data_IF_797201682316
#
_entry.id   IF_797201682316
#
_cell.length_a   1.000
_cell.length_b   1.000
_cell.length_c   1.000
_cell.angle_alpha   90.00
_cell.angle_beta   90.00
_cell.angle_gamma   90.00
#
_symmetry.space_group_name_H-M   'P 1'
#
loop_
_entity.id
_entity.type
_entity.pdbx_description
1 polymer ?
#
# COMPACT_ATOMS: atom_id res chain seq x y z
N UNK A 1 -12.58 28.75 8.15
CA UNK A 1 -13.58 28.16 7.64
C UNK A 1 -15.14 28.04 7.82
N UNK A 2 -15.08 26.64 8.01
CA UNK A 2 -16.46 25.92 8.40
C UNK A 2 -16.84 26.13 9.73
N UNK A 3 -15.88 26.84 10.97
CA UNK A 3 -16.21 27.16 12.45
C UNK A 3 -16.83 28.54 12.29
N UNK A 4 -16.04 29.56 11.57
CA UNK A 4 -16.61 30.94 11.53
C UNK A 4 -18.14 31.23 10.54
N UNK A 5 -18.23 30.36 9.62
CA UNK A 5 -19.39 29.93 8.64
C UNK A 5 -20.82 29.63 9.44
N UNK A 6 -20.18 28.54 10.58
CA UNK A 6 -21.01 27.84 11.15
C UNK A 6 -21.57 28.93 12.65
N UNK A 7 -20.86 29.51 13.15
CA UNK A 7 -20.89 31.03 13.75
C UNK A 7 -21.84 31.87 13.33
N UNK A 8 -21.91 32.59 12.02
CA UNK A 8 -22.39 33.25 11.40
C UNK A 8 -23.79 32.97 10.95
N UNK A 9 -23.95 31.67 10.69
CA UNK A 9 -25.52 31.35 10.33
C UNK A 9 -26.37 31.20 11.71
N UNK A 10 -25.54 30.65 12.83
CA UNK A 10 -25.67 30.94 14.26
C UNK A 10 -26.11 32.45 14.57
N UNK A 11 -25.56 33.36 14.19
CA UNK A 11 -25.72 34.46 14.79
C UNK A 11 -27.32 35.22 13.74
N UNK A 12 -27.05 34.95 12.85
CA UNK A 12 -28.25 35.92 11.79
C UNK A 12 -29.42 35.50 11.91
N UNK A 13 -29.45 33.78 12.35
CA UNK A 13 -30.79 33.12 12.93
C UNK A 13 -31.21 33.51 14.26
N UNK A 14 -30.61 33.76 15.02
CA UNK A 14 -30.98 34.18 16.69
C UNK A 14 -31.04 35.87 16.34
N UNK A 15 -30.54 36.33 15.52
CA UNK A 15 -30.71 38.32 15.16
C UNK A 15 -32.25 38.10 14.50
N UNK A 16 -32.61 37.04 13.65
CA UNK A 16 -33.73 37.30 12.68
C UNK A 16 -34.58 37.12 13.28
N UNK A 17 -34.60 35.85 14.59
CA UNK A 17 -35.69 35.09 15.34
C UNK A 17 -36.21 37.01 16.46
N UNK A 18 -35.07 37.32 17.21
CA UNK A 18 -35.28 38.26 18.20
C UNK A 18 -36.18 39.60 17.21
N UNK A 19 -35.82 39.78 16.02
CA UNK A 19 -36.64 40.74 14.89
C UNK A 19 -38.04 40.13 14.90
N UNK A 20 -37.91 38.70 15.11
CA UNK A 20 -39.44 39.05 15.17
C UNK A 20 -40.47 38.66 16.40
N UNK A 21 -39.72 38.50 17.26
CA UNK A 21 -40.63 38.77 18.25
C UNK A 21 -40.49 40.49 18.97
N UNK A 22 -39.82 41.03 18.63
CA UNK A 22 -39.44 42.67 18.95
C UNK A 22 -40.72 43.25 17.91
N UNK A 23 -41.09 42.41 16.53
CA UNK A 23 -42.06 43.00 15.67
C UNK A 23 -43.31 42.43 16.35
N UNK A 24 -43.62 41.39 16.79
CA UNK A 24 -44.94 41.06 17.68
C UNK A 24 -45.36 42.32 19.11
N UNK A 25 -43.90 42.63 19.74
CA UNK A 25 -44.45 43.44 20.72
C UNK A 25 -44.95 45.02 20.13
N UNK A 26 -44.07 44.75 19.54
CA UNK A 26 -44.26 46.45 18.95
C UNK A 26 -45.59 46.51 18.36
N UNK A 27 -46.32 45.72 17.34
CA UNK A 27 -47.64 45.48 17.27
C UNK A 27 -48.65 45.31 18.23
N UNK A 28 -48.56 44.65 18.92
CA UNK A 28 -48.73 44.38 20.65
C UNK A 28 -48.85 45.72 21.16
N UNK A 29 -47.78 46.49 21.30
CA UNK A 29 -47.64 47.90 21.93
C UNK A 29 -48.42 48.86 20.84
N UNK A 30 -48.72 48.80 19.64
CA UNK A 30 -49.63 49.78 18.93
C UNK A 30 -50.99 49.29 19.66
N UNK A 31 -51.48 48.46 19.39
CA UNK A 31 -52.67 47.92 19.82
C UNK A 31 -53.33 48.01 21.03
N UNK A 32 -52.02 48.28 22.43
CA UNK A 32 -52.78 48.59 23.96
C UNK A 32 -52.59 49.64 23.91
N UNK A 33 -53.61 50.53 24.98
CA UNK A 33 -53.47 51.35 25.69
C UNK A 33 -52.58 52.23 26.61
N UNK A 34 -51.56 52.09 26.00
CA UNK A 34 -50.20 52.62 27.37
C UNK A 34 -49.39 53.21 26.16
N UNK A 35 -49.44 54.78 27.09
CA UNK A 35 -48.35 55.57 26.99
C UNK A 35 -47.08 55.52 27.10
N UNK A 36 -46.31 55.48 26.39
CA UNK A 36 -44.47 54.92 26.51
C UNK A 36 -44.35 53.88 25.94
N UNK A 37 -45.13 52.74 25.63
CA UNK A 37 -44.76 51.56 25.65
C UNK A 37 -43.67 51.19 24.74
N UNK A 38 -43.55 52.14 23.51
CA UNK A 38 -41.56 51.77 22.71
C UNK A 38 -40.69 51.85 23.18
N UNK A 39 -40.88 52.99 24.63
CA UNK A 39 -39.88 53.05 25.52
C UNK A 39 -39.62 51.56 26.41
N UNK A 40 -40.61 51.19 26.62
CA UNK A 40 -40.60 50.06 27.55
C UNK A 40 -40.43 48.24 26.87
N UNK A 41 -40.56 48.58 25.77
CA UNK A 41 -39.90 47.51 25.14
C UNK A 41 -38.32 47.26 24.84
N UNK A 42 -37.14 48.36 24.88
CA UNK A 42 -35.61 48.57 25.16
C UNK A 42 -35.47 48.24 26.26
N UNK A 43 -36.21 48.58 27.39
CA UNK A 43 -35.37 49.02 28.97
C UNK A 43 -37.20 47.56 29.36
N UNK A 44 -35.88 46.52 30.08
CA UNK A 44 -36.49 45.28 30.27
C UNK A 44 -36.68 45.50 31.90
N UNK A 45 -37.36 46.54 32.00
CA UNK A 45 -37.51 46.85 33.51
C UNK A 45 -39.00 47.73 34.05
N UNK A 46 -40.32 47.10 33.93
CA UNK A 46 -41.33 47.56 33.93
C UNK A 46 -42.09 45.95 33.89
N UNK A 47 -42.49 45.76 35.05
CA UNK A 47 -43.12 44.28 35.77
C UNK A 47 -44.83 44.83 34.90
N UNK A 48 -45.66 46.24 34.88
CA UNK A 48 -46.88 46.48 33.78
C UNK A 48 -46.75 46.08 32.51
N UNK A 49 -45.69 46.00 31.80
CA UNK A 49 -45.53 45.48 30.76
C UNK A 49 -45.59 44.08 30.66
N UNK A 50 -45.09 43.12 31.37
CA UNK A 50 -44.43 42.22 31.59
C UNK A 50 -45.81 41.24 32.00
N UNK A 51 -46.76 42.06 32.87
CA UNK A 51 -47.81 41.46 32.80
C UNK A 51 -49.20 42.04 31.38
N UNK A 52 -48.73 42.38 30.84
CA UNK A 52 -50.01 42.73 29.45
C UNK A 52 -50.24 41.70 29.27
N UNK A 53 -51.48 41.45 28.61
CA UNK A 53 -52.15 40.24 28.05
C UNK A 53 -51.43 39.87 26.62
N UNK A 54 -51.01 41.28 25.79
CA UNK A 54 -50.81 41.39 24.48
C UNK A 54 -49.01 40.79 24.65
N UNK A 55 -48.47 41.11 25.39
CA UNK A 55 -46.69 40.73 25.88
C UNK A 55 -46.70 39.49 25.98
N UNK A 56 -47.49 39.07 26.95
CA UNK A 56 -47.45 37.58 27.75
C UNK A 56 -48.09 36.64 25.91
N UNK A 57 -48.67 36.84 25.04
CA UNK A 57 -49.37 36.39 24.31
C UNK A 57 -48.80 36.50 22.74
N UNK A 58 -47.62 37.40 22.84
CA UNK A 58 -46.66 37.35 21.98
C UNK A 58 -45.36 36.58 22.37
N UNK A 59 -45.13 35.69 23.60
CA UNK A 59 -44.04 35.09 24.24
C UNK A 59 -44.25 34.08 24.12
N UNK A 60 -45.85 33.69 23.61
CA UNK A 60 -46.00 32.15 23.99
C UNK A 60 -46.52 32.08 22.45
N UNK A 61 -45.57 31.14 21.68
CA UNK A 61 -46.25 29.95 20.19
C UNK A 61 -47.40 29.64 20.05
N UNK A 62 -48.38 29.49 21.03
CA UNK A 62 -49.47 28.80 20.88
C UNK A 62 -50.77 29.55 20.83
N UNK A 63 -50.38 30.70 21.37
CA UNK A 63 -51.31 32.30 21.64
C UNK A 63 -52.26 32.40 20.48
N UNK A 64 -51.53 32.09 18.81
CA UNK A 64 -52.14 31.95 17.84
C UNK A 64 -52.10 33.68 16.93
N UNK A 65 -51.41 35.01 18.08
CA UNK A 65 -51.42 36.12 17.74
C UNK A 65 -50.54 36.14 16.76
N UNK A 66 -49.69 35.51 16.26
CA UNK A 66 -48.31 36.25 15.57
C UNK A 66 -47.75 35.12 14.53
N UNK A 67 -47.75 34.64 13.55
CA UNK A 67 -47.45 33.74 12.89
C UNK A 67 -45.83 33.56 12.61
N UNK A 68 -45.08 32.91 14.01
CA UNK A 68 -43.78 32.79 13.88
C UNK A 68 -43.07 31.68 13.20
N UNK A 69 -43.96 31.08 12.34
CA UNK A 69 -43.38 29.70 11.67
C UNK A 69 -42.37 28.99 12.27
N UNK A 70 -41.07 29.38 11.46
CA UNK A 70 -39.79 28.47 11.66
C UNK A 70 -38.94 28.60 12.89
N UNK A 71 -39.64 29.89 13.48
CA UNK A 71 -39.26 30.41 14.82
C UNK A 71 -40.07 30.14 16.42
N UNK A 72 -40.94 29.00 15.70
CA UNK A 72 -42.14 29.13 16.78
C UNK A 72 -41.64 28.53 17.86
N UNK A 73 -41.06 27.23 17.75
CA UNK A 73 -40.35 26.75 18.66
C UNK A 73 -38.90 27.48 19.52
N UNK A 74 -38.63 28.42 18.91
CA UNK A 74 -37.61 29.33 19.61
C UNK A 74 -38.20 30.60 20.51
N UNK A 75 -39.49 30.90 20.44
CA UNK A 75 -40.13 31.82 21.16
C UNK A 75 -40.30 31.44 22.40
N UNK A 76 -40.01 30.33 23.27
CA UNK A 76 -40.23 30.26 24.75
C UNK A 76 -38.54 30.19 25.48
N UNK A 77 -37.48 30.48 24.39
CA UNK A 77 -36.39 31.03 24.64
C UNK A 77 -36.27 32.32 24.81
N UNK A 78 -36.61 33.02 24.83
CA UNK A 78 -37.13 34.47 25.15
C UNK A 78 -36.95 34.47 27.03
N UNK A 79 -38.02 33.84 27.34
CA UNK A 79 -38.01 33.59 28.86
C UNK A 79 -36.61 32.78 29.17
N UNK A 80 -36.20 32.36 29.08
CA UNK A 80 -35.34 31.16 29.68
C UNK A 80 -34.06 32.46 30.15
N UNK A 81 -33.42 31.97 31.18
CA UNK A 81 -32.80 32.72 32.41
C UNK A 81 -31.36 32.32 31.44
N UNK A 82 -31.37 31.16 31.50
CA UNK A 82 -29.85 30.46 31.67
C UNK A 82 -29.29 30.75 30.22
N UNK A 83 -28.13 31.49 29.88
CA UNK A 83 -27.17 31.70 28.61
C UNK A 83 -27.11 30.20 27.98
N UNK A 84 -26.76 29.32 29.02
CA UNK A 84 -25.89 27.76 28.25
C UNK A 84 -27.04 27.21 27.56
N UNK A 85 -28.53 27.21 28.03
CA UNK A 85 -29.77 26.32 27.19
C UNK A 85 -30.23 27.11 26.25
N UNK A 86 -30.03 28.19 26.12
CA UNK A 86 -30.15 29.67 24.55
C UNK A 86 -29.21 29.04 23.86
N UNK A 87 -27.66 28.91 24.18
CA UNK A 87 -26.76 28.77 22.90
C UNK A 87 -26.82 27.34 22.96
N UNK A 88 -26.87 26.25 23.30
CA UNK A 88 -27.00 24.56 23.29
C UNK A 88 -28.34 24.52 21.90
N UNK A 89 -29.29 25.61 22.28
CA UNK A 89 -30.99 25.33 21.54
C UNK A 89 -30.42 25.91 20.19
N UNK A 90 -29.59 26.75 20.24
CA UNK A 90 -29.17 27.77 19.24
C UNK A 90 -28.26 26.59 17.88
N UNK A 91 -27.41 25.98 18.70
CA UNK A 91 -26.72 24.89 18.14
C UNK A 91 -27.16 23.87 17.77
N UNK A 92 -28.28 23.79 18.73
CA UNK A 92 -29.34 22.23 17.92
C UNK A 92 -30.43 22.65 16.66
N UNK A 93 -30.96 23.83 16.93
CA UNK A 93 -31.84 24.16 15.90
C UNK A 93 -30.67 24.73 14.03
N UNK A 94 -29.42 24.96 14.60
CA UNK A 94 -28.82 25.31 13.53
C UNK A 94 -28.27 23.96 12.51
N UNK A 95 -28.01 23.21 13.58
CA UNK A 95 -27.76 21.50 13.08
C UNK A 95 -28.48 20.70 12.52
N UNK A 96 -29.90 21.05 13.11
CA UNK A 96 -30.94 21.39 12.48
C UNK A 96 -31.14 20.99 11.02
N UNK A 97 -30.61 22.51 10.50
CA UNK A 97 -31.03 22.65 9.05
C UNK A 97 -29.90 23.00 8.33
N UNK A 98 -28.78 22.79 8.88
CA UNK A 98 -27.29 21.78 8.33
C UNK A 98 -27.74 20.37 7.80
N UNK A 99 -28.10 19.58 8.48
CA UNK A 99 -28.19 17.98 8.72
C UNK A 99 -29.61 17.90 7.75
N UNK A 100 -29.83 18.80 7.14
CA UNK A 100 -31.11 18.50 5.99
C UNK A 100 -32.57 17.79 7.01
N UNK A 101 -32.45 17.96 8.42
CA UNK A 101 -33.32 17.38 8.98
C UNK A 101 -34.69 18.61 8.99
N UNK A 102 -34.66 19.47 8.84
CA UNK A 102 -35.45 20.93 8.86
C UNK A 102 -36.90 20.18 8.02
N UNK A 103 -37.38 19.11 7.50
CA UNK A 103 -38.74 18.85 7.02
C UNK A 103 -40.05 18.82 7.97
N UNK A 104 -39.83 19.11 9.07
CA UNK A 104 -40.65 19.77 10.32
C UNK A 104 -41.14 21.30 10.29
N UNK A 105 -40.21 21.95 9.78
CA UNK A 105 -40.78 23.43 9.50
C UNK A 105 -40.85 24.07 8.92
N UNK A 106 -42.37 25.15 8.30
CA UNK A 106 -42.86 25.50 7.80
C UNK A 106 -42.74 26.76 8.06
N UNK A 107 -42.04 28.07 7.07
CA UNK A 107 -42.16 29.44 6.71
C UNK A 107 -43.04 29.84 7.08
N UNK A 108 -43.14 30.95 7.58
CA UNK A 108 -44.33 31.97 7.69
C UNK A 108 -44.47 32.72 6.54
N UNK A 109 -45.35 33.60 6.49
CA UNK A 109 -45.90 33.86 5.01
C UNK A 109 -44.98 35.15 4.03
N UNK A 110 -43.56 35.37 5.12
CA UNK A 110 -42.84 36.55 4.79
C UNK A 110 -41.92 35.72 3.66
N UNK A 111 -41.55 36.86 2.99
CA UNK A 111 -40.46 36.64 1.78
C UNK A 111 -39.32 36.61 1.89
N UNK A 112 -38.97 37.25 3.08
CA UNK A 112 -37.67 37.52 3.30
C UNK A 112 -37.26 36.22 4.21
N UNK A 113 -37.71 35.52 4.86
CA UNK A 113 -38.12 34.59 5.73
C UNK A 113 -37.64 32.87 4.93
N UNK A 114 -38.60 33.22 4.01
CA UNK A 114 -38.43 32.27 3.06
C UNK A 114 -36.99 32.24 1.91
N UNK A 115 -36.62 32.64 1.74
CA UNK A 115 -35.64 33.64 0.58
C UNK A 115 -34.36 33.08 1.67
N UNK A 116 -33.88 33.57 3.35
CA UNK A 116 -33.34 33.28 3.84
C UNK A 116 -33.58 31.53 4.19
N UNK A 117 -34.34 30.91 4.38
CA UNK A 117 -34.31 29.62 4.61
C UNK A 117 -33.77 28.84 3.49
N UNK A 118 -34.13 28.83 2.21
CA UNK A 118 -33.98 29.03 1.21
C UNK A 118 -32.77 28.69 0.58
N UNK A 119 -31.77 29.67 1.25
CA UNK A 119 -30.27 29.86 0.97
C UNK A 119 -29.40 28.93 2.04
N UNK A 120 -30.04 28.87 3.48
CA UNK A 120 -29.27 28.67 4.76
C UNK A 120 -29.44 27.29 4.36
N UNK A 121 -30.46 26.35 3.49
CA UNK A 121 -30.96 24.21 2.87
C UNK A 121 -30.08 24.54 1.89
N UNK A 122 -29.64 25.49 0.95
CA UNK A 122 -28.71 25.39 -0.26
C UNK A 122 -28.14 25.15 0.07
N UNK A 123 -26.49 26.09 1.22
CA UNK A 123 -25.68 26.18 1.26
C UNK A 123 -25.65 24.74 2.54
N UNK A 124 -26.23 24.50 3.11
CA UNK A 124 -26.25 23.06 4.03
C UNK A 124 -26.29 22.15 2.98
N UNK A 125 -26.97 21.56 1.93
CA UNK A 125 -26.91 20.88 1.00
C UNK A 125 -25.53 20.41 0.52
N UNK A 126 -24.71 21.65 0.50
CA UNK A 126 -23.60 22.03 -0.97
C UNK A 126 -22.63 21.51 0.13
N UNK A 127 -22.45 21.70 1.67
CA UNK A 127 -21.33 21.62 2.52
C UNK A 127 -21.65 19.84 3.06
N UNK A 128 -22.93 19.15 2.98
CA UNK A 128 -23.33 17.77 2.91
C UNK A 128 -23.00 17.24 1.80
N UNK A 129 -22.69 17.69 0.59
CA UNK A 129 -22.62 16.86 -0.88
C UNK A 129 -20.82 17.05 -0.67
N UNK A 130 -20.27 18.12 -0.28
CA UNK A 130 -18.33 18.28 0.29
C UNK A 130 -17.87 17.64 0.96
N UNK A 131 -19.04 17.64 1.87
CA UNK A 131 -18.85 16.33 3.18
C UNK A 131 -18.46 14.48 2.52
N UNK A 132 -19.73 13.92 1.98
CA UNK A 132 -19.70 13.06 1.49
C UNK A 132 -18.59 12.95 0.06
N UNK A 133 -18.44 13.66 -0.43
CA UNK A 133 -17.28 13.48 -1.39
C UNK A 133 -15.78 13.12 -0.98
N UNK A 134 -15.51 14.38 0.45
CA UNK A 134 -14.34 14.44 1.01
C UNK A 134 -14.15 12.45 1.83
N UNK A 135 -15.15 12.42 2.65
CA UNK A 135 -15.22 11.12 2.99
C UNK A 135 -15.08 10.26 2.20
N UNK A 136 -15.57 9.73 1.24
CA UNK A 136 -15.54 8.87 0.03
C UNK A 136 -14.00 8.65 -0.59
N UNK A 137 -13.45 9.90 -0.92
CA UNK A 137 -12.07 10.10 -1.39
C UNK A 137 -10.95 9.50 -0.10
N UNK A 138 -11.38 9.39 0.97
CA UNK A 138 -10.79 9.17 2.37
C UNK A 138 -10.54 7.68 2.28
N UNK A 139 -11.63 7.14 2.36
CA UNK A 139 -12.15 5.86 2.42
C UNK A 139 -11.60 5.02 1.06
N UNK A 140 -11.72 5.84 -0.26
CA UNK A 140 -10.75 5.14 -1.32
C UNK A 140 -9.41 5.27 -1.11
N UNK A 141 -9.08 6.26 -0.51
CA UNK A 141 -7.62 6.42 0.02
C UNK A 141 -6.95 5.06 0.70
N UNK A 142 -7.81 5.37 1.93
CA UNK A 142 -7.57 4.20 2.82
C UNK A 142 -7.47 3.11 2.72
N UNK A 143 -8.46 2.67 1.74
CA UNK A 143 -8.86 0.72 0.89
C UNK A 143 -7.97 0.65 -0.23
N UNK A 144 -6.86 2.09 -1.25
CA UNK A 144 -6.50 1.38 -2.50
C UNK A 144 -6.26 0.37 -2.17
N UNK A 145 -4.81 -0.18 -1.46
CA UNK A 145 -4.55 -1.29 -1.38
C UNK A 145 -4.72 -2.73 -0.79
N UNK A 146 -6.28 -2.24 -0.37
CA UNK A 146 -7.18 -3.86 -0.34
C UNK A 146 -7.64 -3.93 -1.33
N UNK A 147 -8.55 -2.64 -2.15
CA UNK A 147 -8.83 -2.79 -3.31
C UNK A 147 -8.08 -3.39 -4.68
N UNK A 148 -6.81 -2.94 -4.53
CA UNK A 148 -5.99 -3.15 -6.04
C UNK A 148 -5.58 -4.76 -5.36
N UNK A 149 -5.42 -5.61 -4.58
CA UNK A 149 -5.18 -7.01 -4.11
C UNK A 149 -6.52 -7.61 -4.48
N UNK A 150 -7.44 -6.97 -4.04
CA UNK A 150 -9.02 -7.64 -4.23
C UNK A 150 -8.81 -7.57 -5.87
N UNK A 151 -8.69 -6.78 -6.76
CA UNK A 151 -8.63 -6.37 -8.29
C UNK A 151 -7.93 -7.75 -8.77
N UNK A 152 -6.80 -7.37 -8.43
CA UNK A 152 -5.19 -8.11 -8.95
C UNK A 152 -5.90 -10.27 -8.53
N UNK A 153 -6.39 -10.23 -7.27
CA UNK A 153 -7.17 -11.30 -6.88
C UNK A 153 -7.92 -12.21 -7.77
N UNK A 154 -9.02 -11.13 -8.10
CA UNK A 154 -10.10 -11.52 -9.23
C UNK A 154 -9.42 -12.20 -10.63
N UNK A 155 -8.53 -10.78 -11.07
CA UNK A 155 -8.29 -11.06 -12.90
C UNK A 155 -7.36 -12.41 -12.62
N UNK A 156 -6.45 -13.00 -11.47
CA UNK A 156 -6.03 -14.01 -11.36
C UNK A 156 -7.00 -15.64 -11.33
N UNK A 157 -8.13 -14.83 -10.66
CA UNK A 157 -9.08 -16.86 -10.57
C UNK A 157 -9.40 -16.42 -11.81
N UNK A 158 -9.83 -15.19 -12.12
CA UNK A 158 -10.55 -15.86 -13.72
C UNK A 158 -9.73 -15.91 -14.95
N UNK A 159 -8.42 -15.61 -14.77
CA UNK A 159 -7.41 -16.24 -15.55
C UNK A 159 -7.22 -17.79 -15.36
N UNK A 160 -7.54 -18.17 -14.12
CA UNK A 160 -6.82 -19.84 -14.00
C UNK A 160 -8.06 -20.41 -14.40
N UNK A 161 -9.23 -19.74 -13.96
CA UNK A 161 -10.73 -20.33 -14.67
C UNK A 161 -10.99 -20.49 -16.13
N UNK A 162 -10.56 -19.11 -16.42
CA UNK A 162 -10.33 -19.53 -18.32
C UNK A 162 -9.25 -20.32 -19.04
N UNK A 163 -8.30 -20.71 -18.43
CA UNK A 163 -7.12 -21.84 -18.52
C UNK A 163 -7.37 -23.19 -18.08
N UNK A 164 -8.55 -23.19 -17.33
CA UNK A 164 -9.04 -24.91 -16.80
C UNK A 164 -8.05 -25.44 -15.82
N UNK A 165 -7.43 -24.40 -15.22
CA UNK A 165 -6.47 -25.46 -14.19
C UNK A 165 -7.09 -26.21 -13.35
N UNK A 166 -6.19 -27.17 -12.84
CA UNK A 166 -6.63 -28.31 -11.98
C UNK A 166 -6.47 -27.73 -10.27
N UNK A 167 -6.97 -28.02 -9.59
CA UNK A 167 -7.57 -27.42 -8.01
C UNK A 167 -5.62 -27.48 -7.38
N UNK A 168 -5.08 -28.01 -7.50
CA UNK A 168 -3.60 -28.17 -6.77
C UNK A 168 -3.10 -27.31 -7.55
N UNK A 169 -2.93 -27.02 -8.71
CA UNK A 169 -2.43 -25.51 -9.50
C UNK A 169 -3.27 -24.23 -8.65
N UNK A 170 -3.86 -24.59 -9.14
CA UNK A 170 -4.47 -22.80 -8.57
C UNK A 170 -4.29 -22.84 -6.92
N UNK A 171 -4.38 -23.94 -6.15
CA UNK A 171 -4.20 -23.26 -4.73
C UNK A 171 -2.57 -23.15 -4.79
N UNK A 172 -1.54 -23.66 -5.10
CA UNK A 172 -0.27 -22.94 -5.47
C UNK A 172 0.05 -21.46 -5.95
N UNK A 173 -0.78 -21.43 -7.01
CA UNK A 173 -0.92 -20.00 -7.69
C UNK A 173 -1.48 -19.05 -6.27
N UNK A 174 -2.37 -19.39 -6.06
CA UNK A 174 -2.94 -18.49 -4.60
C UNK A 174 -2.15 -18.33 -3.65
N UNK A 175 -1.23 -19.23 -3.17
CA UNK A 175 -0.12 -19.13 -2.30
C UNK A 175 0.77 -18.30 -2.49
N UNK A 176 1.66 -18.25 -3.88
CA UNK A 176 2.39 -17.52 -4.50
C UNK A 176 1.63 -16.16 -4.60
N UNK A 177 1.20 -15.82 -5.43
CA UNK A 177 0.13 -14.40 -4.82
C UNK A 177 -0.05 -14.08 -3.57
N UNK A 178 -0.30 -14.45 -3.04
CA UNK A 178 -0.29 -14.30 -1.16
C UNK A 178 0.74 -13.87 -0.85
N UNK A 179 2.27 -14.46 -0.75
CA UNK A 179 3.43 -14.54 -0.68
C UNK A 179 3.83 -13.45 -1.39
N UNK A 180 4.32 -13.09 -2.69
CA UNK A 180 4.71 -12.22 -3.14
C UNK A 180 3.81 -10.97 -2.81
N UNK A 181 2.49 -10.74 -2.80
CA UNK A 181 1.93 -9.46 -2.25
C UNK A 181 2.24 -8.70 -1.04
N UNK A 182 2.85 -10.31 0.00
CA UNK A 182 3.11 -9.88 1.36
C UNK A 182 4.61 -8.89 1.36
N UNK A 183 5.37 -9.78 0.53
CA UNK A 183 6.93 -9.98 0.17
C UNK A 183 7.18 -8.17 -0.76
N UNK A 184 6.40 -8.37 -1.79
CA UNK A 184 6.36 -6.67 -2.96
C UNK A 184 5.77 -5.84 -2.47
N UNK A 185 4.42 -5.80 -1.42
CA UNK A 185 3.16 -5.02 -1.72
C UNK A 185 2.80 -5.25 -3.07
N UNK A 186 2.24 -5.71 -3.89
CA UNK A 186 2.30 -6.07 -5.35
C UNK A 186 3.27 -4.89 -6.11
N UNK A 187 3.84 -4.23 -6.08
CA UNK A 187 5.10 -3.76 -6.96
C UNK A 187 5.61 -4.36 -7.65
N UNK A 188 5.98 -5.10 -8.80
CA UNK A 188 7.11 -5.87 -9.35
C UNK A 188 8.35 -5.11 -9.60
N UNK A 189 9.28 -5.47 -9.08
CA UNK A 189 10.99 -4.66 -9.45
C UNK A 189 11.23 -4.00 -9.90
N UNK A 190 11.22 -4.97 -11.38
CA UNK A 190 11.64 -4.53 -12.63
C UNK A 190 10.77 -3.46 -13.42
N UNK A 191 8.84 -3.11 -12.98
CA UNK A 191 8.71 -2.30 -13.60
C UNK A 191 8.65 -1.06 -12.55
N UNK A 192 9.43 -1.06 -11.63
CA UNK A 192 9.53 -0.15 -10.55
C UNK A 192 10.98 0.18 -11.26
N UNK A 193 11.60 -0.20 -11.20
CA UNK A 193 12.89 0.39 -12.09
C UNK A 193 13.40 0.75 -12.90
N UNK A 194 12.38 0.17 -14.21
CA UNK A 194 12.54 0.75 -15.47
C UNK A 194 12.02 2.28 -15.64
N UNK A 195 11.18 2.57 -14.84
CA UNK A 195 10.47 4.07 -14.14
C UNK A 195 11.35 4.92 -13.90
N UNK A 196 12.96 4.67 -13.46
CA UNK A 196 13.70 5.36 -12.84
C UNK A 196 15.12 5.83 -14.13
N UNK A 197 15.58 6.77 -13.80
CA UNK A 197 17.05 7.15 -14.59
C UNK A 197 17.73 6.10 -14.37
N UNK A 198 18.62 5.60 -15.37
CA UNK A 198 20.00 4.67 -15.31
C UNK A 198 20.42 4.99 -14.14
N UNK A 199 21.23 6.28 -13.61
CA UNK A 199 21.77 6.36 -13.13
C UNK A 199 21.11 5.82 -11.59
N UNK A 200 20.07 6.44 -11.06
CA UNK A 200 19.53 5.49 -10.17
C UNK A 200 19.45 4.49 -9.57
N UNK A 201 18.59 3.27 -10.64
CA UNK A 201 18.59 2.18 -11.04
C UNK A 201 19.94 1.22 -10.94
N UNK A 202 21.52 2.01 -11.12
CA UNK A 202 21.92 1.68 -10.61
C UNK A 202 22.82 1.72 -9.33
N UNK A 203 22.24 2.64 -8.96
CA UNK A 203 22.15 2.82 -7.11
C UNK A 203 21.58 2.03 -6.49
N UNK A 204 20.27 1.95 -6.59
CA UNK A 204 20.04 1.39 -6.12
C UNK A 204 20.45 -0.49 -6.24
N UNK A 205 20.45 -0.76 -7.84
CA UNK A 205 20.90 -2.49 -7.85
C UNK A 205 22.07 -2.36 -7.38
N UNK A 206 23.60 -1.70 -6.80
CA UNK A 206 24.24 -1.57 -6.40
C UNK A 206 23.83 -1.70 -4.30
N UNK A 207 22.88 -1.19 -4.40
CA UNK A 207 22.57 -0.84 -3.07
C UNK A 207 22.02 -2.88 -2.42
N UNK A 208 21.25 -3.66 -3.17
CA UNK A 208 20.29 -4.73 -3.33
C UNK A 208 21.81 -5.75 -3.49
N UNK A 209 22.38 -5.33 -4.07
CA UNK A 209 23.68 -6.35 -4.23
C UNK A 209 24.62 -6.72 -2.93
N UNK A 210 24.35 -5.95 -1.63
CA UNK A 210 24.96 -6.24 -0.14
C UNK A 210 24.75 -7.78 0.14
N UNK A 211 23.20 -7.90 0.00
CA UNK A 211 22.87 -9.09 0.28
C UNK A 211 23.10 -10.18 -0.37
N UNK A 212 23.53 -10.06 -1.84
CA UNK A 212 24.22 -11.30 -2.82
C UNK A 212 25.67 -11.54 -2.03
N UNK A 213 26.41 -10.34 -1.54
CA UNK A 213 27.87 -10.62 -1.50
C UNK A 213 27.87 -11.51 -0.36
N UNK A 214 27.13 -12.20 0.67
CA UNK A 214 27.03 -13.22 1.11
C UNK A 214 27.05 -14.88 0.63
N UNK A 215 27.15 -14.62 -0.85
CA UNK A 215 27.07 -15.74 -1.31
C UNK A 215 28.49 -16.39 -1.83
N UNK A 216 28.88 -17.01 -1.82
CA UNK A 216 30.51 -17.35 -1.86
C UNK A 216 31.35 -16.82 -2.89
N UNK A 217 30.79 -17.39 -4.13
CA UNK A 217 31.52 -16.78 -5.61
C UNK A 217 31.68 -15.30 -5.12
N UNK A 218 31.15 -14.57 -4.86
CA UNK A 218 30.67 -13.16 -4.94
C UNK A 218 31.79 -12.82 -3.55
N UNK A 219 31.86 -13.10 -2.92
CA UNK A 219 32.79 -13.13 -1.51
C UNK A 219 34.49 -13.51 -1.57
N UNK A 220 34.62 -14.03 -2.89
CA UNK A 220 35.89 -14.36 -3.09
C UNK A 220 36.58 -13.73 -4.33
N UNK A 221 36.05 -12.38 -5.04
CA UNK A 221 36.45 -11.83 -6.13
C UNK A 221 36.10 -10.39 -5.43
N UNK A 222 37.31 -9.85 -6.37
CA UNK A 222 37.40 -7.72 -5.76
C UNK A 222 36.48 -7.60 -6.36
N UNK A 223 35.96 -6.44 -5.22
CA UNK A 223 34.59 -5.41 -5.02
C UNK A 223 34.86 -4.44 -6.24
N UNK A 224 36.37 -4.24 -6.82
CA UNK A 224 36.32 -2.80 -7.92
C UNK A 224 36.38 -3.85 -9.13
N UNK A 225 36.00 -4.84 -9.38
CA UNK A 225 36.02 -5.80 -10.77
C UNK A 225 34.78 -5.42 -11.68
N UNK A 226 34.99 -4.70 -12.62
CA UNK A 226 34.49 -4.30 -13.77
C UNK A 226 33.18 -5.48 -14.08
N UNK A 227 34.04 -7.00 -13.97
CA UNK A 227 32.53 -8.05 -13.81
C UNK A 227 31.24 -8.05 -12.97
N UNK A 228 31.81 -7.11 -11.89
CA UNK A 228 30.64 -7.48 -10.62
C UNK A 228 29.58 -5.86 -11.04
N UNK A 229 30.07 -5.36 -11.50
CA UNK A 229 29.30 -4.44 -11.75
C UNK A 229 28.32 -4.85 -13.00
N UNK A 230 28.77 -5.37 -13.72
CA UNK A 230 27.99 -5.77 -15.21
C UNK A 230 27.28 -6.93 -14.76
N UNK A 231 27.41 -7.96 -14.00
CA UNK A 231 26.47 -8.70 -12.92
C UNK A 231 25.53 -8.04 -11.95
N UNK A 232 26.06 -7.01 -11.79
CA UNK A 232 24.59 -6.13 -10.55
C UNK A 232 23.72 -5.77 -11.14
N UNK A 233 23.83 -4.75 -12.76
CA UNK A 233 23.29 -4.77 -13.25
C UNK A 233 22.35 -5.70 -14.37
N UNK A 234 22.98 -6.75 -13.89
CA UNK A 234 21.45 -8.09 -14.68
C UNK A 234 20.92 -9.05 -13.81
N UNK A 235 20.85 -8.37 -12.71
CA UNK A 235 20.25 -9.34 -11.12
C UNK A 235 19.13 -9.09 -10.99
N UNK A 236 18.26 -10.16 -11.09
CA UNK A 236 16.89 -9.86 -10.99
C UNK A 236 15.82 -10.66 -9.55
N UNK A 237 15.57 -9.83 -8.77
CA UNK A 237 15.23 -11.08 -7.54
C UNK A 237 13.57 -11.07 -7.72
N UNK A 238 13.95 -12.21 -6.72
CA UNK A 238 12.64 -13.93 -7.14
C UNK A 238 12.49 -14.26 -5.80
N UNK A 239 11.35 -14.49 -5.80
CA UNK A 239 10.42 -15.32 -4.96
C UNK A 239 10.11 -16.67 -5.07
N UNK A 240 10.50 -18.00 -4.19
CA UNK A 240 9.57 -18.74 -4.50
C UNK A 240 8.88 -19.66 -3.59
N UNK A 241 7.90 -19.95 -3.46
CA UNK A 241 7.01 -20.81 -2.64
C UNK A 241 7.60 -22.32 -2.40
N UNK A 242 7.46 -22.58 -1.15
CA UNK A 242 7.77 -23.67 -0.37
C UNK A 242 6.56 -24.75 -1.56
N UNK A 243 7.94 -25.77 -1.62
CA UNK A 243 7.08 -27.08 -2.36
C UNK A 243 7.64 -26.88 -4.37
N UNK A 244 8.05 -25.84 -4.67
CA UNK A 244 8.05 -25.22 -6.06
C UNK A 244 9.87 -25.93 -5.91
N UNK A 245 9.93 -26.48 -7.15
CA UNK A 245 11.17 -26.80 -8.19
C UNK A 245 11.88 -25.69 -8.88
N UNK A 246 12.84 -25.59 -8.36
CA UNK A 246 13.76 -24.55 -9.51
C UNK A 246 14.52 -24.79 -10.68
N UNK A 247 15.04 -26.33 -10.20
CA UNK A 247 15.72 -27.03 -11.54
C UNK A 247 15.04 -28.80 -11.34
N UNK A 248 14.84 -29.35 -12.58
CA UNK A 248 14.39 -29.99 -12.28
C UNK A 248 15.65 -31.23 -12.97
N UNK A 249 15.74 -32.26 -12.70
CA UNK A 249 16.60 -33.13 -13.34
C UNK A 249 16.37 -32.89 -14.94
N UNK A 250 17.09 -33.20 -15.80
CA UNK A 250 16.75 -33.59 -17.28
C UNK A 250 16.21 -32.08 -17.57
N UNK A 251 16.13 -31.19 -17.27
CA UNK A 251 15.59 -29.85 -17.37
C UNK A 251 16.47 -28.77 -17.79
N UNK A 252 15.68 -28.01 -18.56
CA UNK A 252 16.73 -26.81 -19.17
C UNK A 252 16.99 -26.07 -17.84
N UNK A 253 18.38 -25.61 -17.47
CA UNK A 253 18.80 -24.68 -17.05
C UNK A 253 19.11 -23.31 -17.34
N UNK A 254 18.19 -22.35 -17.10
CA UNK A 254 17.96 -21.57 -17.95
C UNK A 254 18.30 -19.87 -17.28
N UNK A 255 18.26 -20.47 -15.78
CA UNK A 255 18.93 -19.22 -15.06
C UNK A 255 19.86 -19.63 -13.66
N UNK A 256 20.55 -19.29 -13.47
CA UNK A 256 21.44 -19.14 -11.92
C UNK A 256 20.56 -18.62 -10.85
N UNK A 257 20.52 -19.19 -9.47
CA UNK A 257 19.87 -18.61 -8.36
C UNK A 257 20.49 -18.50 -7.17
N UNK A 258 20.79 -17.27 -6.56
CA UNK A 258 21.67 -16.99 -5.35
C UNK A 258 20.75 -17.00 -3.79
N UNK A 259 20.76 -17.93 -3.22
CA UNK A 259 19.59 -17.54 -2.49
C UNK A 259 20.56 -16.51 -1.23
N UNK A 260 19.05 -15.89 -0.73
CA UNK A 260 19.49 -14.57 -0.14
C UNK A 260 18.92 -14.91 1.70
N UNK A 261 17.55 -16.01 1.61
CA UNK A 261 17.07 -16.31 2.39
C UNK A 261 16.20 -17.74 2.23
N UNK A 262 15.99 -18.37 3.15
CA UNK A 262 15.24 -19.74 2.80
C UNK A 262 15.75 -20.96 2.63
N UNK A 263 15.31 -22.61 2.51
CA UNK A 263 16.25 -23.46 2.57
C UNK A 263 15.68 -24.31 1.81
N UNK A 264 16.39 -24.90 0.41
CA UNK A 264 15.91 -25.63 -0.29
C UNK A 264 16.79 -27.53 -0.30
N UNK A 265 16.54 -27.86 -1.03
CA UNK A 265 17.54 -29.04 -0.87
C UNK A 265 17.68 -29.23 -2.50
N UNK A 266 18.68 -30.04 -2.77
CA UNK A 266 19.69 -30.47 -3.79
C UNK A 266 19.30 -31.99 -4.02
N UNK A 267 19.01 -32.53 -4.80
CA UNK A 267 18.83 -34.31 -5.10
C UNK A 267 19.28 -34.24 -6.72
N UNK A 268 20.99 -34.91 -6.38
CA UNK A 268 21.11 -35.46 -7.70
C UNK A 268 21.06 -36.62 -8.15
N UNK A 269 21.69 -37.03 -9.11
CA UNK A 269 21.58 -39.07 -9.63
C UNK A 269 21.64 -39.78 -8.63
N UNK A 270 22.44 -39.22 -7.71
CA UNK A 270 22.74 -40.17 -6.47
C UNK A 270 21.57 -40.48 -5.31
N UNK A 271 20.27 -39.97 -6.04
CA UNK A 271 19.07 -39.61 -4.64
C UNK A 271 19.41 -38.65 -3.14
N UNK A 272 20.89 -38.66 -2.59
CA UNK A 272 20.98 -37.79 -1.50
C UNK A 272 20.49 -36.50 -1.86
N UNK A 273 19.72 -36.25 -0.41
CA UNK A 273 19.18 -34.58 -0.28
C UNK A 273 20.54 -33.81 0.11
N UNK A 274 21.31 -32.89 -0.48
CA UNK A 274 21.97 -32.31 -0.06
C UNK A 274 21.04 -30.84 0.54
N UNK A 275 20.98 -30.18 1.72
CA UNK A 275 20.21 -29.00 1.96
C UNK A 275 21.00 -27.70 1.37
N UNK A 276 20.39 -26.78 1.07
CA UNK A 276 21.27 -25.56 0.35
C UNK A 276 20.23 -24.28 1.23
N UNK A 277 21.21 -23.53 1.62
CA UNK A 277 20.88 -22.37 2.72
C UNK A 277 21.09 -20.96 1.90
N UNK A 278 20.90 -19.95 3.22
CA UNK A 278 21.63 -18.75 2.66
C UNK A 278 23.48 -18.44 2.39
N UNK A 279 23.48 -18.26 1.15
CA UNK A 279 24.57 -17.83 0.62
C UNK A 279 24.87 -18.86 -0.30
N UNK A 280 24.08 -19.83 -0.54
CA UNK A 280 24.69 -20.80 -1.48
C UNK A 280 23.75 -20.47 -2.34
N UNK A 281 24.04 -20.77 -4.04
CA UNK A 281 23.96 -20.99 -5.06
C UNK A 281 23.14 -22.11 -6.11
N UNK A 282 21.76 -22.00 -6.73
CA UNK A 282 22.31 -23.26 -7.85
C UNK A 282 21.94 -22.86 -9.20
N UNK A 283 22.30 -23.57 -9.91
CA UNK A 283 22.39 -23.72 -11.85
C UNK A 283 23.59 -23.07 -12.04
N UNK A 284 25.11 -23.20 -10.80
CA UNK A 284 26.10 -22.86 -11.30
C UNK A 284 26.53 -24.15 -12.58
N UNK A 285 25.67 -24.96 -13.38
CA UNK A 285 26.57 -25.89 -14.42
C UNK A 285 25.97 -24.61 -15.55
N UNK A 286 25.35 -23.47 -15.68
CA UNK A 286 25.63 -22.45 -16.31
C UNK A 286 27.24 -21.90 -17.03
N UNK A 287 27.66 -21.85 -15.22
CA UNK A 287 28.79 -21.45 -15.42
C UNK A 287 29.74 -22.25 -15.77
N UNK A 288 30.10 -23.00 -15.83
CA UNK A 288 30.59 -24.24 -15.81
C UNK A 288 30.70 -24.57 -17.35
N UNK A 289 29.96 -24.42 -17.54
CA UNK A 289 29.47 -24.33 -19.56
C UNK A 289 30.46 -23.65 -20.05
N UNK A 290 29.88 -22.42 -19.78
CA UNK A 290 30.90 -20.94 -19.99
C UNK A 290 32.19 -20.98 -20.25
N UNK A 291 32.55 -21.47 -18.95
CA UNK A 291 33.99 -21.52 -18.49
C UNK A 291 34.49 -22.25 -19.40
N UNK A 292 33.76 -23.71 -19.85
CA UNK A 292 34.74 -24.77 -20.48
C UNK A 292 34.77 -24.06 -21.80
N UNK A 293 33.88 -23.79 -22.55
CA UNK A 293 34.15 -23.13 -23.69
C UNK A 293 34.81 -22.30 -23.94
N UNK A 294 35.11 -21.25 -22.89
CA UNK A 294 36.40 -20.16 -23.04
C UNK A 294 37.48 -20.68 -23.40
N UNK A 295 37.27 -21.69 -22.81
CA UNK A 295 39.12 -23.00 -23.12
C UNK A 295 39.57 -23.78 -24.23
N UNK A 296 38.33 -24.12 -24.69
CA UNK A 296 38.16 -24.70 -25.53
C UNK A 296 38.70 -23.76 -26.91
N UNK A 297 38.18 -22.40 -26.80
CA UNK A 297 38.40 -21.59 -28.28
C UNK A 297 40.16 -21.66 -28.04
N UNK A 298 40.94 -22.25 -27.65
CA UNK A 298 42.09 -22.22 -27.58
C UNK A 298 42.81 -23.33 -29.14
N UNK A 299 41.19 -24.11 -29.17
CA UNK A 299 42.10 -25.14 -30.53
C UNK A 299 40.95 -24.60 -31.77
N UNK A 300 40.89 -23.69 -31.94
CA UNK A 300 40.24 -23.17 -33.62
C UNK A 300 38.98 -23.43 -33.68
N UNK A 301 38.16 -24.04 -33.09
CA UNK A 301 36.51 -24.43 -33.71
C UNK A 301 36.07 -23.75 -32.95
N UNK A 302 35.60 -22.84 -33.56
CA UNK A 302 34.25 -22.62 -33.45
C UNK A 302 32.88 -23.12 -33.66
N UNK A 303 32.08 -23.87 -32.50
CA UNK A 303 31.43 -24.82 -32.13
C UNK A 303 30.26 -23.49 -31.86
N UNK A 304 29.55 -23.49 -33.52
CA UNK A 304 28.20 -22.31 -33.29
C UNK A 304 27.12 -23.13 -32.43
N UNK A 305 26.76 -22.00 -31.60
CA UNK A 305 25.50 -22.00 -30.24
C UNK A 305 24.14 -22.68 -31.73
N UNK A 306 23.94 -23.66 -31.59
CA UNK A 306 22.66 -24.48 -32.16
C UNK A 306 21.98 -25.48 -31.71
N UNK A 307 21.30 -24.98 -30.06
CA UNK A 307 20.15 -25.18 -29.55
C UNK A 307 19.67 -26.47 -28.52
N UNK A 308 21.19 -27.09 -28.21
CA UNK A 308 21.27 -27.82 -26.72
C UNK A 308 21.47 -26.80 -25.82
N UNK A 309 20.43 -26.32 -25.16
CA UNK A 309 20.16 -26.06 -23.69
C UNK A 309 20.93 -27.01 -22.54
N UNK A 310 21.70 -26.36 -21.80
CA UNK A 310 22.12 -27.34 -20.81
C UNK A 310 21.11 -27.93 -19.82
N UNK A 311 21.28 -29.17 -19.69
CA UNK A 311 20.12 -29.80 -18.36
C UNK A 311 20.95 -29.80 -17.41
N UNK A 312 20.12 -29.60 -16.19
CA UNK A 312 20.13 -30.43 -15.35
C UNK A 312 20.47 -31.42 -14.78
N UNK A 313 21.44 -32.28 -14.16
CA UNK A 313 21.61 -33.23 -13.71
C UNK A 313 21.08 -33.43 -11.95
N UNK A 314 20.12 -32.81 -12.01
CA UNK A 314 19.41 -32.87 -10.00
C UNK A 314 18.43 -31.76 -10.31
N UNK A 315 17.56 -32.23 -9.29
CA UNK A 315 16.14 -31.50 -8.84
C UNK A 315 16.75 -30.40 -7.79
N UNK A 316 16.38 -29.47 -7.74
CA UNK A 316 16.40 -28.09 -6.44
C UNK A 316 14.90 -28.47 -6.34
N UNK A 317 14.47 -28.46 -5.08
CA UNK A 317 13.08 -27.79 -4.46
C UNK A 317 13.14 -26.81 -3.37
N UNK A 318 12.53 -25.99 -3.02
CA UNK A 318 12.15 -25.20 -2.35
C UNK A 318 11.50 -26.08 -0.88
N UNK A 319 12.39 -26.25 0.53
CA UNK A 319 11.46 -26.41 1.74
C UNK A 319 10.56 -25.61 2.63
N UNK A 320 11.54 -24.14 2.08
CA UNK A 320 10.61 -22.96 2.88
C UNK A 320 10.47 -21.77 2.17
N UNK A 321 9.73 -20.68 2.05
CA UNK A 321 9.65 -19.78 1.14
C UNK A 321 11.02 -19.35 0.98
N UNK A 322 11.26 -18.99 -0.22
CA UNK A 322 12.88 -18.50 -0.69
C UNK A 322 13.02 -17.14 -1.29
N UNK A 323 13.41 -15.83 -0.97
CA UNK A 323 14.26 -14.95 -1.47
C UNK A 323 15.39 -15.17 -1.74
N UNK A 324 15.38 -14.89 -3.34
CA UNK A 324 16.83 -15.20 -4.16
C UNK A 324 17.03 -13.83 -4.99
N UNK A 325 18.50 -14.04 -6.10
CA UNK A 325 18.29 -13.67 -7.09
C UNK A 325 18.65 -14.25 -8.32
N UNK A 326 18.07 -14.01 -9.23
CA UNK A 326 18.10 -14.82 -10.33
C UNK A 326 19.15 -14.18 -11.39
N UNK A 327 19.87 -14.65 -12.36
CA UNK A 327 20.96 -14.45 -13.37
C UNK A 327 20.42 -15.22 -14.71
N UNK A 328 19.73 -14.24 -15.87
CA UNK A 328 19.42 -15.30 -16.46
C UNK A 328 20.70 -15.86 -17.59
N UNK A 329 19.77 -17.50 -18.41
CA UNK A 329 21.19 -17.58 -19.04
C UNK A 329 21.93 -17.04 -20.01
N UNK A 330 20.98 -16.02 -21.01
CA UNK A 330 21.01 -14.71 -21.75
C UNK A 330 22.29 -13.72 -21.47
N UNK A 331 22.03 -13.67 -19.95
CA UNK A 331 22.57 -12.12 -19.12
C UNK A 331 23.89 -12.69 -18.91
N UNK A 332 24.27 -13.84 -18.40
CA UNK A 332 25.55 -15.00 -18.30
C UNK A 332 26.53 -14.94 -19.16
N UNK A 333 25.81 -15.28 -20.37
CA UNK A 333 26.53 -15.07 -21.81
C UNK A 333 27.30 -13.83 -22.18
N UNK A 334 26.22 -12.91 -22.22
CA UNK A 334 26.52 -11.37 -22.49
C UNK A 334 28.05 -10.89 -21.34
N UNK A 335 28.10 -11.73 -19.93
CA UNK A 335 28.79 -11.17 -19.51
C UNK A 335 30.16 -12.13 -19.61
N UNK A 336 29.72 -12.97 -19.31
CA UNK A 336 31.21 -13.77 -19.93
C UNK A 336 31.38 -13.65 -21.33
N UNK A 337 31.19 -13.51 -22.40
CA UNK A 337 31.51 -12.58 -23.89
C UNK A 337 32.10 -11.49 -23.41
N UNK A 338 31.60 -10.45 -22.49
CA UNK A 338 32.34 -9.27 -22.73
C UNK A 338 33.61 -8.77 -21.89
N UNK A 339 33.49 -9.95 -20.45
CA UNK A 339 34.68 -10.16 -19.95
C UNK A 339 35.03 -11.41 -20.18
N UNK A 340 35.22 -11.79 -21.19
CA UNK A 340 35.95 -13.26 -21.39
C UNK A 340 37.46 -13.94 -21.17
N UNK A 341 37.99 -12.39 -21.39
CA UNK A 341 39.83 -12.20 -20.76
C UNK A 341 40.07 -12.32 -19.41
N UNK A 342 38.81 -11.77 -18.76
CA UNK A 342 38.92 -11.29 -17.00
C UNK A 342 38.59 -12.92 -16.70
N UNK A 343 37.70 -13.89 -17.09
CA UNK A 343 37.03 -15.07 -16.88
C UNK A 343 38.28 -15.92 -17.12
N UNK A 344 39.60 -15.48 -18.03
CA UNK A 344 40.36 -16.47 -18.58
C UNK A 344 41.59 -16.50 -17.38
N UNK A 345 41.64 -15.34 -16.37
CA UNK A 345 42.43 -15.11 -14.99
C UNK A 345 42.72 -16.70 -14.62
N UNK A 346 43.85 -16.72 -13.83
CA UNK A 346 43.77 -18.37 -13.46
C UNK A 346 43.16 -18.23 -12.02
N UNK A 347 43.63 -17.07 -11.47
CA UNK A 347 42.88 -17.04 -10.44
C UNK A 347 41.23 -16.83 -9.79
N UNK A 348 40.80 -16.24 -10.85
CA UNK A 348 38.88 -16.07 -11.51
C UNK A 348 38.94 -17.36 -11.43
N UNK A 349 39.49 -18.10 -12.76
CA UNK A 349 39.21 -19.30 -12.93
C UNK A 349 39.09 -20.54 -11.71
N UNK A 350 40.48 -20.61 -10.56
CA UNK A 350 40.37 -20.93 -9.30
C UNK A 350 39.18 -20.94 -8.44
N UNK A 351 38.88 -19.60 -8.33
CA UNK A 351 37.76 -19.12 -7.55
C UNK A 351 36.39 -19.53 -7.98
N UNK A 352 36.07 -19.74 -9.20
CA UNK A 352 35.06 -20.35 -9.69
C UNK A 352 35.28 -21.73 -9.62
N UNK A 353 35.97 -22.23 -10.07
CA UNK A 353 36.15 -23.93 -9.93
C UNK A 353 36.04 -24.38 -8.81
N UNK A 354 36.83 -23.78 -7.73
CA UNK A 354 36.66 -23.96 -6.15
C UNK A 354 34.63 -23.72 -5.59
N UNK A 355 34.61 -22.38 -5.90
CA UNK A 355 32.51 -22.82 -5.75
C UNK A 355 32.11 -23.49 -6.39
N UNK A 356 32.52 -24.03 -7.66
CA UNK A 356 31.74 -24.87 -8.70
C UNK A 356 31.79 -26.58 -7.90
N UNK A 357 33.32 -26.81 -7.03
CA UNK A 357 33.58 -28.41 -6.74
C UNK A 357 33.20 -28.20 -5.43
N UNK A 358 33.06 -27.51 -4.54
CA UNK A 358 32.28 -26.91 -2.83
C UNK A 358 31.12 -27.35 -3.22
N UNK A 359 30.29 -26.58 -4.81
CA UNK A 359 28.73 -26.99 -4.11
C UNK A 359 28.48 -28.52 -4.91
N UNK A 360 29.31 -28.83 -6.08
CA UNK A 360 29.00 -30.48 -6.43
C UNK A 360 29.27 -31.63 -5.57
N UNK A 361 30.78 -31.54 -4.84
CA UNK A 361 31.47 -32.71 -4.29
C UNK A 361 31.55 -32.71 -2.72
N UNK A 362 31.00 -31.21 -2.06
CA UNK A 362 32.06 -31.30 -0.60
C UNK A 362 30.91 -30.86 0.55
N UNK A 363 30.04 -31.53 -0.09
CA UNK A 363 28.77 -31.82 1.12
C UNK A 363 28.28 -33.51 1.61
N UNK A 364 29.53 -34.05 1.57
CA UNK A 364 29.96 -35.40 1.67
C UNK A 364 29.62 -35.02 3.72
N UNK A 365 28.39 -35.54 4.14
CA UNK A 365 28.62 -36.47 5.70
C UNK A 365 29.70 -36.11 6.82
N UNK A 366 29.03 -35.15 7.68
CA UNK A 366 29.65 -34.96 8.81
C UNK A 366 29.12 -36.38 9.17
N UNK A 367 29.69 -37.61 9.40
CA UNK A 367 29.03 -38.58 10.64
C UNK A 367 29.05 -38.78 11.69
N UNK A 368 30.57 -36.88 12.56
CA UNK A 368 30.01 -36.94 13.93
C UNK A 368 31.03 -35.53 14.24
N UNK A 369 30.76 -34.46 15.61
CA UNK A 369 31.29 -33.39 15.95
C UNK A 369 32.63 -33.71 15.75
N UNK A 370 33.40 -34.53 15.70
CA UNK A 370 35.10 -34.60 15.82
C UNK A 370 35.93 -35.14 14.67
N UNK A 371 35.28 -34.93 13.73
CA UNK A 371 35.61 -35.52 12.40
C UNK A 371 35.40 -34.94 10.76
N UNK A 372 35.96 -33.79 10.75
CA UNK A 372 36.31 -33.08 9.20
C UNK A 372 37.26 -33.23 8.84
N UNK A 373 37.43 -34.60 7.89
CA UNK A 373 38.43 -35.12 6.67
C UNK A 373 38.90 -33.37 5.46
N UNK A 374 39.70 -32.83 5.91
CA UNK A 374 39.76 -31.43 4.98
C UNK A 374 40.07 -32.10 3.66
N UNK A 375 40.18 -31.95 2.40
CA UNK A 375 40.07 -32.80 0.89
C UNK A 375 41.54 -32.47 0.51
N UNK A 376 42.73 -31.90 0.75
CA UNK A 376 44.07 -31.26 0.57
C UNK A 376 44.51 -32.49 1.20
N UNK A 377 44.46 -33.13 1.76
CA UNK A 377 44.97 -34.55 2.68
C UNK A 377 45.32 -35.74 1.51
N UNK A 378 44.35 -35.74 0.64
CA UNK A 378 44.51 -37.57 0.23
C UNK A 378 45.19 -37.17 -1.21
N UNK A 379 45.22 -35.94 -1.84
CA UNK A 379 46.38 -36.09 -3.28
C UNK A 379 47.66 -36.31 -3.02
N UNK A 380 47.89 -35.94 -1.92
CA UNK A 380 49.65 -36.59 -1.33
C UNK A 380 49.84 -38.00 -0.89
N UNK A 381 48.87 -38.91 -0.63
CA UNK A 381 49.17 -39.93 -0.24
C UNK A 381 49.25 -41.29 -1.40
N UNK A 382 48.87 -40.79 -2.80
CA UNK A 382 49.09 -41.64 -3.97
C UNK A 382 50.29 -41.24 -4.69
N UNK A 383 51.41 -40.28 -4.64
CA UNK A 383 52.40 -39.73 -5.17
C UNK A 383 53.63 -39.88 -4.09
N UNK A 384 53.50 -41.08 -3.47
CA UNK A 384 54.98 -41.46 -2.76
C UNK A 384 54.91 -42.95 -2.84
#
# INVERSE_FOLDING_TARGET
MIAYEKQLIMLTNVLSFLQRVNQCLRDACRNANLTGCMELIDCNSNATWRNDKGANDCLNSSSGVFSYGIYANAVPLTIETRVISKYVYALFWGFQQISTMAGNQVPSYFVWEVLFTMSIIGLGLLLYALLIGNIQNFLQALGRRRVEMQLRGRDVEQWMSHRRLPEDLKRRVREAERYTWAATRGVPEEMALENLPEDLQKDIRRHLFKFVKKVRIFSMMDEDEPILDAIRERLIQTTYIKGSRILSQGGLVQKMVFIVRGKLESIGEDGIPVPLSEGDACGEELLRWYLEQSVESKEGKKVKLQGQGLTSDRTVRCLTNVEAFSLRAKDIEEVTTLFARFLRSPRVQGVIRLFIYSSFHFRVVCVDASTCLHPFMIQLHYLS
#
